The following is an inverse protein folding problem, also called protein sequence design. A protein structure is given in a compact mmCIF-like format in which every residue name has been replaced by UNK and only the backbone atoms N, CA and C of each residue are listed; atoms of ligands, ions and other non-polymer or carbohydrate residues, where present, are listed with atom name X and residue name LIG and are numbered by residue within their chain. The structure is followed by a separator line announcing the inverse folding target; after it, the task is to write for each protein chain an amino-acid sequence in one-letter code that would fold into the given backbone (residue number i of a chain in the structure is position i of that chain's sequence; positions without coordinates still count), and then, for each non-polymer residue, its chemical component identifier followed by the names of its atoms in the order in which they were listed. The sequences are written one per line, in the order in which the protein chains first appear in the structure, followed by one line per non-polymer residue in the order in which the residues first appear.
data_IF_903409508808
#
_entry.id   IF_903409508808
#
_cell.length_a   1.000
_cell.length_b   1.000
_cell.length_c   1.000
_cell.angle_alpha   90.00
_cell.angle_beta   90.00
_cell.angle_gamma   90.00
#
_symmetry.space_group_name_H-M   'P 1'
#
loop_
_entity.id
_entity.type
_entity.pdbx_description
1 polymer ?
#
# COMPACT_ATOMS: atom_id res chain seq x y z
N UNK A 1 -4.01 -4.88 -24.23
CA UNK A 1 -3.55 -4.29 -22.91
C UNK A 1 -4.75 -3.67 -22.17
N UNK A 2 -5.62 -4.59 -22.79
CA UNK A 2 -7.10 -3.88 -22.52
C UNK A 2 -8.38 -4.80 -21.42
N UNK A 3 -7.62 -5.83 -21.18
CA UNK A 3 -8.53 -6.49 -20.40
C UNK A 3 -8.59 -5.61 -18.40
N UNK A 4 -7.95 -4.87 -17.97
CA UNK A 4 -7.65 -3.93 -16.87
C UNK A 4 -8.69 -2.80 -16.71
N UNK A 5 -9.28 -2.39 -17.97
CA UNK A 5 -10.41 -1.19 -17.37
C UNK A 5 -11.62 -1.61 -17.51
N UNK A 6 -11.99 -2.79 -18.03
CA UNK A 6 -13.03 -3.09 -17.63
C UNK A 6 -13.60 -3.54 -16.39
N UNK A 7 -12.74 -3.50 -15.29
CA UNK A 7 -13.19 -4.15 -14.13
C UNK A 7 -13.23 -2.53 -13.20
N UNK A 8 -13.04 -1.85 -13.51
CA UNK A 8 -13.07 -0.72 -12.71
C UNK A 8 -14.23 0.36 -13.08
N UNK A 9 -14.54 -0.09 -14.56
CA UNK A 9 -15.76 0.52 -14.87
C UNK A 9 -17.32 0.06 -14.34
N UNK A 10 -16.95 -1.18 -13.77
CA UNK A 10 -18.39 -1.92 -13.01
C UNK A 10 -18.54 -1.85 -11.88
N UNK A 11 -17.02 -0.98 -10.96
CA UNK A 11 -17.81 -0.95 -9.30
C UNK A 11 -18.10 0.61 -9.13
N UNK A 12 -17.92 1.22 -9.85
CA UNK A 12 -18.52 2.88 -9.98
C UNK A 12 -19.87 3.59 -9.91
N UNK A 13 -21.14 2.21 -10.52
CA UNK A 13 -22.06 2.29 -10.56
C UNK A 13 -23.29 2.25 -9.56
N UNK A 14 -23.21 1.81 -8.31
CA UNK A 14 -23.79 1.77 -7.61
C UNK A 14 -23.68 2.85 -6.39
N UNK A 15 -23.45 4.15 -6.48
CA UNK A 15 -23.77 5.20 -5.82
C UNK A 15 -25.98 5.12 -5.02
N UNK A 16 -25.83 3.80 -4.51
CA UNK A 16 -26.93 4.10 -4.44
C UNK A 16 -27.09 4.18 -2.56
N UNK A 17 -27.43 5.79 -2.39
CA UNK A 17 -27.43 6.20 -1.05
C UNK A 17 -28.56 6.13 -0.91
N UNK A 18 -29.45 5.37 -1.33
CA UNK A 18 -30.71 5.37 -0.03
C UNK A 18 -31.33 4.14 -0.08
N UNK A 19 -30.72 3.13 -0.59
CA UNK A 19 -30.66 1.29 -0.41
C UNK A 19 -30.73 1.23 1.45
N UNK A 20 -30.55 1.60 1.77
CA UNK A 20 -30.02 1.26 3.57
C UNK A 20 -30.66 1.22 4.08
N UNK A 21 -32.12 1.81 4.33
CA UNK A 21 -33.26 2.31 5.15
C UNK A 21 -34.58 1.41 5.02
N UNK A 22 -34.82 1.13 3.72
CA UNK A 22 -35.89 0.57 3.13
C UNK A 22 -35.19 -1.43 3.37
N UNK A 23 -34.35 -1.83 2.96
CA UNK A 23 -33.46 -2.51 3.23
C UNK A 23 -33.83 -3.19 5.09
N UNK A 24 -33.51 -2.32 5.63
CA UNK A 24 -33.74 -2.60 7.02
C UNK A 24 -34.72 -2.08 7.60
N UNK A 25 -35.67 -1.65 7.27
CA UNK A 25 -37.06 -1.51 7.82
C UNK A 25 -37.80 -2.82 6.80
N UNK A 26 -37.67 -3.77 5.90
CA UNK A 26 -38.14 -5.03 5.55
C UNK A 26 -37.56 -6.09 6.09
N UNK A 27 -36.38 -5.76 6.43
CA UNK A 27 -35.97 -6.92 7.41
C UNK A 27 -36.30 -7.03 8.62
N UNK A 28 -36.54 -6.02 9.20
CA UNK A 28 -37.50 -5.87 10.89
C UNK A 28 -38.96 -6.75 10.48
N UNK A 29 -39.47 -6.19 9.61
CA UNK A 29 -41.33 -6.63 9.13
C UNK A 29 -40.93 -8.30 8.71
N UNK A 30 -39.34 -8.87 8.46
CA UNK A 30 -39.33 -9.97 7.78
C UNK A 30 -39.42 -11.13 9.09
N UNK A 31 -38.56 -10.28 10.02
CA UNK A 31 -37.42 -11.51 10.97
C UNK A 31 -39.57 -11.61 12.01
N UNK A 32 -40.14 -10.48 12.38
CA UNK A 32 -40.97 -9.92 13.03
C UNK A 32 -42.69 -11.52 12.62
N UNK A 33 -42.69 -11.37 11.35
CA UNK A 33 -43.05 -12.41 10.80
C UNK A 33 -43.28 -13.40 10.94
N UNK A 34 -41.87 -13.70 10.83
CA UNK A 34 -40.90 -15.14 10.87
C UNK A 34 -41.19 -15.64 12.43
N UNK A 35 -41.25 -14.97 13.39
CA UNK A 35 -41.04 -14.58 14.86
C UNK A 35 -42.61 -15.41 15.13
N UNK A 36 -43.52 -14.67 14.35
CA UNK A 36 -45.12 -15.05 14.83
C UNK A 36 -45.15 -16.41 14.24
N UNK A 37 -44.87 -16.35 12.78
CA UNK A 37 -44.68 -17.99 12.22
C UNK A 37 -44.53 -19.16 13.25
N UNK A 38 -43.24 -18.93 14.03
CA UNK A 38 -42.95 -20.28 14.56
C UNK A 38 -42.97 -19.96 16.02
N UNK A 39 -44.15 -19.58 16.24
CA UNK A 39 -45.00 -19.38 17.72
C UNK A 39 -46.02 -20.21 17.15
N UNK A 40 -46.46 -20.13 15.70
CA UNK A 40 -47.85 -20.98 15.44
C UNK A 40 -47.39 -22.51 15.38
N UNK A 41 -46.29 -22.88 15.19
CA UNK A 41 -45.79 -24.29 15.40
C UNK A 41 -45.50 -24.68 16.36
N UNK A 42 -45.47 -26.19 16.60
CA UNK A 42 -46.05 -27.58 17.66
C UNK A 42 -44.78 -28.16 17.80
N UNK A 43 -43.87 -28.66 19.15
CA UNK A 43 -43.08 -29.67 18.53
C UNK A 43 -41.97 -29.48 18.14
N UNK A 44 -41.71 -30.95 17.17
CA UNK A 44 -40.37 -30.37 16.67
C UNK A 44 -40.25 -29.92 15.39
N UNK A 45 -41.21 -29.60 14.52
CA UNK A 45 -41.01 -28.01 13.81
C UNK A 45 -40.89 -27.04 14.42
N UNK A 46 -41.07 -26.38 15.43
CA UNK A 46 -40.86 -25.02 16.03
C UNK A 46 -39.71 -25.23 16.30
N UNK A 47 -38.98 -26.15 16.90
CA UNK A 47 -37.84 -26.49 17.58
C UNK A 47 -36.18 -26.23 16.14
N UNK A 48 -36.70 -26.90 14.93
CA UNK A 48 -36.20 -26.96 13.93
C UNK A 48 -35.92 -25.36 13.66
N UNK A 49 -37.30 -24.78 13.33
CA UNK A 49 -37.60 -23.46 12.89
C UNK A 49 -36.94 -22.07 13.58
N UNK A 50 -36.92 -22.45 14.73
CA UNK A 50 -35.58 -21.87 15.71
C UNK A 50 -34.48 -22.17 15.92
N UNK A 51 -34.33 -22.91 15.69
CA UNK A 51 -32.72 -23.26 15.31
C UNK A 51 -32.04 -23.07 14.26
N UNK A 52 -33.16 -22.88 13.06
CA UNK A 52 -32.50 -22.51 11.13
C UNK A 52 -32.84 -20.83 11.90
N UNK A 53 -33.61 -20.42 12.26
CA UNK A 53 -34.00 -18.60 12.44
C UNK A 53 -32.65 -18.58 13.30
N UNK A 54 -31.94 -18.70 14.09
CA UNK A 54 -30.16 -18.69 15.03
C UNK A 54 -29.84 -18.76 14.30
N UNK A 55 -29.64 -19.93 13.48
CA UNK A 55 -28.45 -20.28 12.38
C UNK A 55 -27.83 -19.18 11.57
N UNK A 56 -29.26 -18.58 10.60
CA UNK A 56 -29.09 -17.45 9.82
C UNK A 56 -29.13 -15.99 10.17
N UNK A 57 -29.51 -16.12 11.81
CA UNK A 57 -28.84 -14.38 12.73
C UNK A 57 -27.00 -14.86 12.49
N UNK A 58 -26.79 -15.98 13.23
CA UNK A 58 -25.18 -16.13 13.33
C UNK A 58 -24.54 -15.76 11.68
N UNK A 59 -25.25 -16.55 10.72
CA UNK A 59 -24.31 -16.36 9.14
C UNK A 59 -24.33 -14.73 8.88
N UNK A 60 -25.79 -14.15 9.14
CA UNK A 60 -26.05 -12.86 8.74
C UNK A 60 -24.51 -12.05 9.91
N UNK A 61 -24.21 -11.95 10.97
CA UNK A 61 -23.07 -11.42 11.70
C UNK A 61 -22.25 -11.89 10.93
N UNK A 62 -21.41 -12.93 10.72
CA UNK A 62 -20.27 -13.49 10.19
C UNK A 62 -20.20 -12.90 8.94
N UNK A 63 -20.97 -12.52 8.11
CA UNK A 63 -21.40 -12.33 6.78
C UNK A 63 -21.00 -10.62 6.98
N UNK A 64 -21.29 -9.54 7.85
CA UNK A 64 -21.28 -8.45 7.68
C UNK A 64 -19.89 -8.15 8.32
N UNK A 65 -19.13 -9.06 9.54
CA UNK A 65 -17.72 -8.92 9.63
C UNK A 65 -16.81 -9.31 8.79
N UNK A 66 -16.87 -10.59 7.75
CA UNK A 66 -16.13 -10.56 6.85
C UNK A 66 -16.13 -9.77 5.50
N UNK A 67 -17.61 -8.86 5.83
CA UNK A 67 -17.24 -7.77 4.82
C UNK A 67 -16.49 -6.59 5.34
N UNK A 68 -16.73 -6.43 6.12
CA UNK A 68 -15.78 -5.36 6.87
C UNK A 68 -14.11 -5.28 6.63
N UNK A 69 -14.25 -7.18 7.33
CA UNK A 69 -12.39 -7.16 7.42
C UNK A 69 -11.47 -7.24 6.19
N UNK A 70 -12.82 -7.68 4.50
CA UNK A 70 -12.35 -7.22 3.21
C UNK A 70 -12.31 -5.71 2.96
N UNK A 71 -13.00 -4.79 2.98
CA UNK A 71 -13.03 -3.97 3.24
C UNK A 71 -11.32 -3.30 4.19
N UNK A 72 -11.50 -3.40 4.81
CA UNK A 72 -9.92 -3.16 5.73
C UNK A 72 -8.67 -3.79 5.14
N UNK A 73 -8.99 -5.03 4.68
CA UNK A 73 -7.76 -5.31 3.70
C UNK A 73 -7.68 -4.66 2.04
N UNK A 74 -8.76 -4.55 1.17
CA UNK A 74 -8.55 -3.71 0.53
C UNK A 74 -7.95 -2.25 0.79
N UNK A 75 -8.30 -1.74 1.65
CA UNK A 75 -7.87 -0.15 2.01
C UNK A 75 -5.79 -0.55 2.42
N UNK A 76 -5.70 -1.82 3.23
CA UNK A 76 -4.36 -1.69 3.56
C UNK A 76 -3.99 -2.01 2.47
N UNK A 77 -4.14 -3.23 1.14
CA UNK A 77 -3.43 -3.50 0.10
C UNK A 77 -3.31 -2.43 -1.08
N UNK A 78 -4.40 -0.94 -0.86
CA UNK A 78 -3.94 -0.13 -1.68
C UNK A 78 -3.06 0.81 -0.91
N UNK A 79 -2.75 0.99 0.02
CA UNK A 79 -1.83 1.64 0.98
C UNK A 79 -0.21 1.33 0.56
N UNK A 80 -0.52 -0.30 0.60
CA UNK A 80 0.92 -1.64 0.76
C UNK A 80 1.60 -0.75 -0.98
N UNK A 81 0.67 -0.94 -1.86
CA UNK A 81 0.77 -0.46 -3.22
C UNK A 81 1.33 0.68 -3.31
N UNK A 82 1.02 1.52 -2.93
CA UNK A 82 1.78 3.56 -3.24
C UNK A 82 2.98 3.39 -2.05
N UNK A 83 2.92 2.36 -1.22
CA UNK A 83 4.47 2.82 -0.89
C UNK A 83 5.29 1.58 -1.70
N UNK A 84 4.97 0.77 -1.84
CA UNK A 84 5.66 0.11 -2.73
C UNK A 84 6.29 0.85 -4.12
N UNK A 85 5.07 1.93 -4.54
CA UNK A 85 5.24 2.59 -5.79
C UNK A 85 6.56 3.83 -5.86
N UNK A 86 6.55 4.11 -4.48
CA UNK A 86 7.50 4.96 -3.47
C UNK A 86 8.44 4.73 -3.49
N UNK A 87 9.07 3.42 -2.88
CA UNK A 87 9.98 2.92 -2.50
C UNK A 87 11.11 1.93 -3.90
N UNK A 88 10.27 1.64 -5.11
CA UNK A 88 10.81 1.63 -6.03
C UNK A 88 10.87 2.62 -7.02
N UNK A 89 10.67 3.86 -6.47
CA UNK A 89 10.85 5.43 -7.41
C UNK A 89 12.41 5.55 -6.80
N UNK A 90 12.02 5.48 -5.43
CA UNK A 90 13.45 5.53 -4.48
C UNK A 90 14.69 4.91 -5.10
N UNK A 91 14.65 3.31 -5.47
CA UNK A 91 15.91 2.31 -5.34
C UNK A 91 15.73 2.66 -6.53
N UNK A 92 14.94 3.48 -7.71
CA UNK A 92 15.27 3.83 -8.96
C UNK A 92 16.47 5.31 -9.01
N UNK A 93 16.25 5.72 -8.51
CA UNK A 93 16.81 7.22 -8.02
C UNK A 93 18.55 6.93 -7.35
N UNK A 94 18.35 6.31 -6.21
CA UNK A 94 19.38 5.54 -5.97
C UNK A 94 20.37 5.16 -6.92
N UNK A 95 19.89 3.76 -7.64
CA UNK A 95 20.80 3.57 -8.71
C UNK A 95 21.09 4.59 -9.82
N UNK A 96 20.15 5.61 -10.42
CA UNK A 96 20.86 6.22 -11.16
C UNK A 96 21.97 7.16 -10.25
N UNK A 97 21.48 7.35 -9.30
CA UNK A 97 22.69 8.24 -8.64
C UNK A 97 24.37 7.59 -8.54
N UNK A 98 23.81 6.47 -7.83
CA UNK A 98 25.34 5.54 -7.94
C UNK A 98 26.00 5.21 -9.40
N UNK A 99 25.72 4.75 -9.91
CA UNK A 99 25.91 4.91 -11.98
C UNK A 99 26.34 5.82 -12.15
N UNK A 100 25.72 7.45 -11.81
CA UNK A 100 26.76 8.74 -12.05
C UNK A 100 27.78 8.91 -11.95
N UNK A 101 28.21 8.00 -10.59
CA UNK A 101 29.45 8.04 -9.30
C UNK A 101 30.06 6.84 -9.86
N UNK A 102 29.66 5.84 -10.27
CA UNK A 102 31.00 4.75 -11.47
C UNK A 102 31.40 5.34 -12.26
N UNK A 103 30.69 6.19 -13.52
CA UNK A 103 30.98 6.80 -14.64
C UNK A 103 32.16 7.57 -14.31
N UNK A 104 32.07 8.64 -13.34
CA UNK A 104 32.87 9.49 -13.01
C UNK A 104 34.47 8.87 -12.57
N UNK A 105 34.37 8.00 -11.59
CA UNK A 105 35.48 7.48 -11.18
C UNK A 105 36.43 6.28 -12.80
N UNK A 106 35.18 5.66 -13.47
CA UNK A 106 35.99 5.03 -14.58
C UNK A 106 36.51 6.09 -15.45
N UNK A 107 36.22 7.45 -15.42
CA UNK A 107 36.93 8.34 -16.25
C UNK A 107 38.32 8.59 -15.32
N UNK A 108 38.47 8.28 -14.16
CA UNK A 108 39.68 8.82 -13.31
C UNK A 108 40.32 7.18 -13.94
N UNK A 109 40.02 6.39 -13.46
CA UNK A 109 40.81 5.28 -13.34
C UNK A 109 41.12 4.56 -14.81
N UNK A 110 40.56 4.60 -15.56
CA UNK A 110 40.59 4.78 -17.19
C UNK A 110 42.03 5.71 -18.02
N UNK A 111 42.57 6.88 -16.78
CA UNK A 111 43.92 7.76 -17.70
C UNK A 111 44.85 6.78 -17.49
N UNK A 112 45.62 6.81 -18.17
CA UNK A 112 46.81 6.06 -18.24
C UNK A 112 47.57 6.66 -17.31
N UNK A 113 48.34 5.72 -16.13
CA UNK A 113 49.19 6.56 -15.47
C UNK A 113 50.89 6.24 -15.90
N UNK A 114 51.78 7.52 -15.52
CA UNK A 114 53.39 7.14 -16.26
C UNK A 114 53.40 6.99 -14.95
N UNK A 115 53.96 5.98 -14.69
CA UNK A 115 55.01 5.33 -13.25
C UNK A 115 56.04 5.57 -12.79
N UNK A 116 57.04 6.27 -14.59
CA UNK A 116 58.50 6.85 -14.48
C UNK A 116 58.17 8.38 -13.59
N UNK A 117 56.65 9.14 -14.01
CA UNK A 117 56.89 10.34 -13.46
C UNK A 117 56.22 10.63 -12.28
N UNK A 118 56.62 10.95 -11.47
CA UNK A 118 56.24 11.03 -9.84
C UNK A 118 55.19 11.66 -9.35
N UNK A 119 55.59 13.35 -10.49
CA UNK A 119 54.11 14.19 -10.67
C UNK A 119 53.22 14.01 -11.00
N UNK A 120 53.14 13.27 -12.28
CA UNK A 120 52.10 12.76 -12.64
C UNK A 120 50.89 11.23 -12.00
N UNK A 121 52.23 10.65 -11.42
CA UNK A 121 51.19 9.49 -10.09
C UNK A 121 50.36 10.75 -8.73
N UNK A 122 51.11 11.21 -8.35
CA UNK A 122 50.41 12.60 -7.18
C UNK A 122 49.48 13.47 -7.82
N UNK A 123 49.33 13.58 -8.82
CA UNK A 123 48.29 14.23 -10.05
C UNK A 123 46.90 12.98 -10.14
N UNK A 124 47.08 11.75 -10.01
CA UNK A 124 46.47 10.48 -10.86
C UNK A 124 45.41 10.49 -9.08
N UNK A 125 46.91 9.98 -8.22
CA UNK A 125 46.14 9.94 -6.34
C UNK A 125 45.46 11.09 -6.04
N UNK A 126 45.37 12.48 -6.18
CA UNK A 126 44.63 13.48 -5.40
C UNK A 126 43.47 13.30 -6.53
N UNK A 127 43.98 13.53 -7.51
CA UNK A 127 42.41 12.95 -8.17
C UNK A 127 41.39 11.89 -7.73
N UNK A 128 42.22 11.12 -7.67
CA UNK A 128 40.94 9.54 -7.25
C UNK A 128 40.65 9.82 -5.65
N UNK A 129 41.43 10.54 -5.09
CA UNK A 129 41.19 10.45 -3.60
C UNK A 129 39.85 11.79 -3.18
N UNK A 130 40.44 13.37 -4.02
CA UNK A 130 39.35 14.03 -4.34
C UNK A 130 37.96 13.57 -4.59
N UNK A 131 37.42 12.47 -5.84
CA UNK A 131 36.72 11.82 -6.16
C UNK A 131 35.76 11.15 -4.65
N UNK A 132 36.52 10.35 -4.33
CA UNK A 132 36.33 9.81 -3.02
C UNK A 132 35.82 10.43 -1.83
N UNK A 133 36.69 11.74 -1.74
CA UNK A 133 35.92 12.74 -0.72
C UNK A 133 34.52 13.38 -0.75
N UNK A 134 34.50 13.15 -2.45
CA UNK A 134 33.32 13.86 -2.84
C UNK A 134 32.06 13.05 -2.66
N UNK A 135 31.92 11.76 -3.07
CA UNK A 135 31.60 11.10 -3.09
C UNK A 135 30.98 10.79 -1.27
N UNK A 136 32.08 10.42 -0.58
CA UNK A 136 31.72 10.41 0.55
C UNK A 136 30.36 11.46 1.19
N UNK A 137 30.88 13.04 1.12
CA UNK A 137 30.02 13.81 1.17
C UNK A 137 28.78 13.72 0.49
N UNK A 138 28.37 13.53 -0.63
CA UNK A 138 27.50 13.49 -1.65
C UNK A 138 26.78 12.63 -0.92
N UNK A 139 27.22 11.49 -0.76
CA UNK A 139 26.33 10.53 0.21
C UNK A 139 25.77 10.84 1.24
N UNK A 140 26.49 11.15 2.94
CA UNK A 140 25.71 12.16 3.27
C UNK A 140 24.95 13.10 3.37
N UNK A 141 24.69 14.03 2.05
CA UNK A 141 23.89 14.61 1.33
C UNK A 141 22.38 14.05 1.35
N UNK A 142 22.89 12.73 0.65
CA UNK A 142 21.73 11.51 0.17
C UNK A 142 21.25 10.99 1.09
N UNK A 143 21.74 10.62 2.18
CA UNK A 143 21.40 10.06 3.54
C UNK A 143 20.29 11.14 4.05
N UNK A 144 20.58 12.38 4.27
CA UNK A 144 20.01 13.83 4.87
C UNK A 144 18.72 13.71 4.22
N UNK A 145 18.90 13.99 2.40
CA UNK A 145 17.61 13.70 2.05
C UNK A 145 16.30 12.44 2.11
N UNK A 146 17.13 11.26 2.49
CA UNK A 146 16.30 10.59 2.50
C UNK A 146 15.37 10.16 4.11
N UNK A 147 16.10 10.65 4.84
CA UNK A 147 15.96 11.07 6.54
C UNK A 147 14.88 11.72 6.32
N UNK A 148 14.79 12.86 5.79
CA UNK A 148 13.79 14.20 5.49
C UNK A 148 12.73 13.75 4.82
N UNK A 149 12.93 12.97 4.15
CA UNK A 149 11.79 12.26 3.45
C UNK A 149 10.72 11.47 3.72
N UNK A 150 11.43 10.10 4.79
CA UNK A 150 10.87 9.64 5.42
C UNK A 150 10.10 10.23 6.93
N UNK A 151 10.75 10.99 7.35
CA UNK A 151 10.20 11.95 8.66
C UNK A 151 8.93 12.67 7.90
N UNK A 152 8.70 13.42 6.43
CA UNK A 152 7.34 13.81 6.19
C UNK A 152 6.33 12.63 6.10
N UNK A 153 6.78 11.75 5.62
CA UNK A 153 5.35 10.22 5.26
C UNK A 153 5.28 10.02 6.90
N UNK A 154 5.98 9.75 7.87
CA UNK A 154 5.30 9.88 9.14
C UNK A 154 4.30 10.66 9.60
N UNK A 155 4.47 11.77 8.70
CA UNK A 155 3.24 12.80 9.78
C UNK A 155 1.99 12.65 9.49
N UNK A 156 1.59 12.21 10.71
CA UNK A 156 -0.19 12.12 10.06
C UNK A 156 -0.85 13.26 9.82
N UNK A 157 -1.39 12.96 8.77
CA UNK A 157 -2.29 14.26 7.71
C UNK A 157 -3.78 14.80 8.63
N UNK A 158 -3.61 15.45 9.86
CA UNK A 158 -4.60 15.61 10.28
C UNK A 158 -5.74 16.19 9.48
N UNK A 159 -6.79 15.53 9.56
CA UNK A 159 -7.70 16.52 8.51
C UNK A 159 -8.27 17.11 9.91
N UNK A 160 -8.93 18.38 10.13
CA UNK A 160 -9.46 19.14 10.75
C UNK A 160 -10.91 19.31 10.23
N UNK A 161 -11.56 18.20 10.99
CA UNK A 161 -13.28 18.36 11.01
C UNK A 161 -13.67 19.81 10.28
#
# INVERSE_FOLDING_TARGET
METANLIDGIIEKEGDFMKNTETSTNHFYRERAFTEFTERLSGHEQEIAKNALWEIQVLKREVQLLRRDKDTLLHDKKELKEELKSEKYRSKEMLRYFSRWTEEYAKIIKIPINMENESHIRQHYFSLRESAKNLVHSCRRKLKEIDYAMEEQDKPTFKRH
#
